data_IF_004236750284
#
_entry.id   IF_004236750284
#
_cell.length_a   1.000
_cell.length_b   1.000
_cell.length_c   1.000
_cell.angle_alpha   90.00
_cell.angle_beta   90.00
_cell.angle_gamma   90.00
#
_symmetry.space_group_name_H-M   'P 1'
#
loop_
_entity.id
_entity.type
_entity.pdbx_description
1 polymer ?
#
# COMPACT_ATOMS: atom_id res chain seq x y z
N UNK A 1 3.65 -9.58 8.86
CA UNK A 1 3.23 -10.25 8.39
C UNK A 1 3.71 -11.21 6.80
N UNK A 2 3.99 -9.94 5.49
CA UNK A 2 4.88 -10.93 4.47
C UNK A 2 5.88 -11.41 4.48
N UNK A 3 6.89 -11.31 5.54
CA UNK A 3 7.82 -12.22 5.88
C UNK A 3 7.67 -13.76 6.57
N UNK A 4 6.47 -13.14 7.34
CA UNK A 4 6.32 -14.89 8.49
C UNK A 4 5.82 -15.40 7.81
N UNK A 5 5.06 -15.13 6.53
CA UNK A 5 4.12 -16.23 6.26
C UNK A 5 5.24 -16.84 4.62
N UNK A 6 6.50 -15.81 3.88
CA UNK A 6 7.13 -16.27 3.17
C UNK A 6 8.13 -17.56 3.93
N UNK A 7 8.38 -17.46 5.37
CA UNK A 7 9.40 -18.28 5.92
C UNK A 7 8.79 -19.14 6.44
N UNK A 8 7.09 -19.35 7.04
CA UNK A 8 6.29 -20.64 6.97
C UNK A 8 6.19 -21.57 5.75
N UNK A 9 5.74 -20.79 4.77
CA UNK A 9 5.70 -21.48 4.10
C UNK A 9 6.61 -22.30 2.95
N UNK A 10 7.64 -21.12 3.11
CA UNK A 10 9.43 -21.69 2.86
C UNK A 10 9.80 -23.42 3.95
N UNK A 11 9.41 -22.94 4.81
CA UNK A 11 9.54 -24.00 5.82
C UNK A 11 8.79 -25.79 5.92
N UNK A 12 7.48 -25.51 5.38
CA UNK A 12 6.63 -26.52 5.15
C UNK A 12 6.67 -26.92 3.88
N UNK A 13 7.45 -26.74 2.81
CA UNK A 13 7.64 -27.18 1.64
C UNK A 13 9.50 -28.04 1.55
N UNK A 14 9.84 -27.25 3.15
CA UNK A 14 11.49 -27.97 3.06
C UNK A 14 12.57 -27.48 2.67
N UNK A 15 11.90 -26.26 2.09
CA UNK A 15 12.90 -24.87 1.41
C UNK A 15 13.89 -24.33 2.42
N UNK A 16 15.54 -24.00 1.51
CA UNK A 16 15.65 -23.06 2.49
C UNK A 16 15.26 -21.70 2.62
N UNK A 17 14.70 -21.36 3.78
CA UNK A 17 14.52 -20.47 4.24
C UNK A 17 15.23 -18.76 3.65
N UNK A 18 16.27 -18.80 3.33
CA UNK A 18 17.24 -18.36 2.89
C UNK A 18 18.00 -18.13 1.39
N UNK A 19 16.82 -19.14 1.00
CA UNK A 19 17.40 -19.02 -0.87
C UNK A 19 16.78 -17.90 -1.01
N UNK A 20 17.64 -17.88 -2.54
CA UNK A 20 17.02 -16.22 -3.05
C UNK A 20 15.94 -16.08 -4.20
N UNK A 21 15.26 -16.95 -4.06
CA UNK A 21 13.81 -17.30 -4.61
C UNK A 21 12.89 -17.05 -3.63
N UNK A 22 13.20 -17.78 -2.60
CA UNK A 22 12.49 -17.28 -1.43
C UNK A 22 12.20 -15.97 -0.88
N UNK A 23 13.75 -15.14 -0.99
CA UNK A 23 13.40 -13.67 -0.27
C UNK A 23 13.07 -13.02 -1.36
N UNK A 24 13.44 -13.27 -3.02
CA UNK A 24 12.70 -12.63 -3.88
C UNK A 24 11.19 -12.86 -3.57
N UNK A 25 10.13 -13.46 -3.70
CA UNK A 25 9.13 -13.20 -3.05
C UNK A 25 8.75 -12.13 -2.25
N UNK A 26 9.82 -12.38 -0.78
CA UNK A 26 9.75 -11.29 0.05
C UNK A 26 9.64 -9.91 -0.42
N UNK A 27 11.10 -9.97 -1.31
CA UNK A 27 11.59 -8.49 -1.36
C UNK A 27 10.52 -7.97 -2.93
N UNK A 28 9.50 -8.73 -3.64
CA UNK A 28 8.63 -8.59 -4.49
C UNK A 28 7.13 -7.38 -3.70
N UNK A 29 6.83 -8.40 -2.42
CA UNK A 29 5.83 -7.23 -1.76
C UNK A 29 6.06 -6.33 -1.46
N UNK A 30 7.79 -5.97 -1.12
CA UNK A 30 8.41 -5.08 -0.45
C UNK A 30 8.82 -3.95 -1.22
N UNK A 31 9.02 -4.10 -2.47
CA UNK A 31 9.24 -2.95 -3.81
C UNK A 31 8.13 -2.44 -4.08
N UNK A 32 7.07 -2.78 -4.08
CA UNK A 32 5.89 -2.69 -4.76
C UNK A 32 5.25 -1.35 -3.52
N UNK A 33 5.61 -1.93 -2.26
CA UNK A 33 4.95 -1.00 -1.10
C UNK A 33 5.59 0.17 -1.03
N UNK A 34 7.23 -0.01 -0.98
CA UNK A 34 8.41 0.86 -0.80
C UNK A 34 7.88 2.29 -2.00
N UNK A 35 7.90 2.08 -2.79
CA UNK A 35 7.96 2.78 -4.46
C UNK A 35 6.29 3.19 -4.09
N UNK A 36 5.72 2.67 -3.89
CA UNK A 36 4.25 3.14 -3.80
C UNK A 36 4.20 4.72 -2.59
N UNK A 37 4.67 3.87 -1.42
CA UNK A 37 4.88 4.93 -0.08
C UNK A 37 5.82 5.87 -0.79
N UNK A 38 6.81 5.93 -1.68
CA UNK A 38 8.00 6.72 -1.65
C UNK A 38 7.15 8.36 -2.78
N UNK A 39 6.43 7.47 -3.37
CA UNK A 39 5.43 8.43 -4.71
C UNK A 39 4.42 9.27 -3.96
N UNK A 40 3.63 8.33 -3.10
CA UNK A 40 2.47 8.42 -2.62
C UNK A 40 3.19 10.26 -1.61
N UNK A 41 4.01 9.69 -0.44
CA UNK A 41 4.36 10.75 0.01
C UNK A 41 5.01 12.24 -0.07
N UNK A 42 5.67 11.74 -1.20
CA UNK A 42 6.00 12.90 -2.25
C UNK A 42 5.28 13.85 -3.02
N UNK A 43 4.36 13.22 -3.87
CA UNK A 43 3.09 13.71 -4.31
C UNK A 43 2.14 14.68 -3.04
N UNK A 44 1.82 14.24 -1.80
CA UNK A 44 1.51 14.27 -0.83
C UNK A 44 2.33 15.92 -0.06
N UNK A 45 3.62 15.77 -0.12
CA UNK A 45 4.15 16.80 -0.20
C UNK A 45 4.19 17.75 -0.83
N UNK A 46 4.48 17.69 -2.26
CA UNK A 46 4.14 18.69 -2.87
C UNK A 46 2.89 19.58 -2.97
N UNK A 47 1.65 19.01 -2.81
CA UNK A 47 0.64 19.26 -3.29
C UNK A 47 -0.07 20.31 -2.01
N UNK A 48 1.20 19.77 -1.12
CA UNK A 48 0.55 20.62 0.80
C UNK A 48 1.55 21.22 1.11
N UNK A 49 2.30 21.45 0.48
CA UNK A 49 4.01 22.15 0.99
C UNK A 49 4.30 23.41 0.42
N UNK A 50 3.92 23.20 -1.30
CA UNK A 50 3.92 24.78 -1.96
C UNK A 50 2.97 25.70 -2.03
N UNK A 51 2.97 26.72 -2.01
CA UNK A 51 2.02 28.21 -2.25
C UNK A 51 1.90 28.09 -3.43
N UNK A 52 2.13 27.29 -5.00
CA UNK A 52 1.57 27.34 -6.10
C UNK A 52 0.42 27.57 -6.58
N UNK A 53 -0.14 28.36 -7.02
CA UNK A 53 -1.33 28.90 -7.68
C UNK A 53 -2.22 27.84 -8.15
N UNK A 54 -1.81 27.16 -8.93
CA UNK A 54 -2.12 25.62 -9.74
C UNK A 54 -2.43 24.91 -8.86
N UNK A 55 -1.53 24.19 -8.15
CA UNK A 55 -1.49 22.91 -7.03
C UNK A 55 -2.64 23.43 -5.87
N UNK A 56 -2.60 24.73 -5.65
CA UNK A 56 -3.87 25.09 -4.67
C UNK A 56 -5.28 24.92 -5.28
N UNK A 57 -5.68 25.23 -6.73
CA UNK A 57 -6.51 25.31 -7.39
C UNK A 57 -6.73 23.68 -7.71
N UNK A 58 -5.79 22.73 -7.85
CA UNK A 58 -5.97 21.45 -8.40
C UNK A 58 -6.51 20.67 -7.11
N UNK A 59 -5.96 21.14 -5.89
CA UNK A 59 -6.51 20.50 -4.84
C UNK A 59 -7.69 20.87 -3.62
N UNK A 60 -8.55 22.02 -4.27
CA UNK A 60 -9.61 22.70 -3.56
C UNK A 60 -10.35 22.15 -5.00
N UNK A 61 -10.04 21.64 -6.19
CA UNK A 61 -11.23 20.51 -6.88
C UNK A 61 -11.25 19.17 -6.58
N UNK A 62 -9.72 18.63 -6.34
CA UNK A 62 -9.81 17.37 -6.06
C UNK A 62 -10.77 16.80 -4.66
N UNK A 63 -10.85 17.66 -3.88
CA UNK A 63 -11.30 17.81 -2.33
C UNK A 63 -13.02 18.04 -2.79
N UNK A 64 -13.22 18.91 -3.47
CA UNK A 64 -15.14 19.16 -4.09
C UNK A 64 -15.46 18.05 -4.51
N UNK A 65 -14.58 17.11 -5.53
CA UNK A 65 -14.70 16.36 -6.55
C UNK A 65 -15.12 15.05 -5.54
N UNK A 66 -14.06 14.56 -4.36
CA UNK A 66 -14.45 13.70 -3.20
C UNK A 66 -16.12 14.22 -2.25
N UNK A 67 -16.19 15.11 -1.87
CA UNK A 67 -17.35 15.31 -1.00
C UNK A 67 -18.43 15.31 -2.28
N UNK A 68 -18.12 15.47 -3.56
CA UNK A 68 -19.84 14.95 -4.32
C UNK A 68 -19.67 13.99 -4.44
N UNK A 69 -18.89 12.71 -4.30
CA UNK A 69 -18.51 11.84 -4.68
C UNK A 69 -18.97 10.70 -3.47
N UNK A 70 -19.64 10.13 -3.04
CA UNK A 70 -19.81 9.18 -1.23
C UNK A 70 -18.61 8.22 -2.01
N UNK A 71 -19.49 7.44 -3.09
CA UNK A 71 -18.29 6.05 -3.48
C UNK A 71 -17.15 6.30 -3.69
N UNK A 72 -16.72 7.41 -4.38
CA UNK A 72 -15.09 7.67 -3.75
C UNK A 72 -14.72 8.05 -3.21
N UNK A 73 -15.21 8.87 -2.16
CA UNK A 73 -15.03 8.90 -0.45
C UNK A 73 -14.86 7.57 0.12
N UNK A 74 -15.91 6.74 0.24
CA UNK A 74 -15.96 5.63 0.80
C UNK A 74 -14.83 4.66 0.50
N UNK A 75 -14.29 4.92 -0.91
CA UNK A 75 -12.90 3.98 -1.44
C UNK A 75 -11.77 4.35 -0.90
N UNK A 76 -11.55 5.59 -0.95
CA UNK A 76 -10.36 6.28 0.10
C UNK A 76 -10.14 6.12 0.93
N UNK A 77 -11.46 5.91 1.86
CA UNK A 77 -11.31 5.53 3.44
C UNK A 77 -10.95 4.08 3.42
N UNK A 78 -11.42 3.48 2.72
CA UNK A 78 -11.44 2.03 3.17
C UNK A 78 -10.20 1.74 2.55
N UNK A 79 -9.73 1.98 1.50
CA UNK A 79 -7.79 2.47 1.37
C UNK A 79 -6.80 2.66 2.04
N UNK A 80 -7.25 3.60 2.72
CA UNK A 80 -6.80 4.83 4.28
C UNK A 80 -6.82 3.62 5.47
N UNK A 81 -7.89 3.20 5.81
CA UNK A 81 -7.88 2.12 6.83
C UNK A 81 -7.26 0.43 6.75
N UNK A 82 -6.59 0.31 4.92
CA UNK A 82 -5.89 -0.76 5.35
C UNK A 82 -7.12 -2.27 4.30
N UNK A 83 -8.59 -1.65 4.12
CA UNK A 83 -9.54 -2.72 4.08
C UNK A 83 -9.76 -2.91 2.40
N UNK A 84 -8.93 -1.84 1.98
CA UNK A 84 -9.32 -1.98 0.50
C UNK A 84 -8.25 -2.78 -0.66
N UNK A 85 -6.73 -3.42 0.23
CA UNK A 85 -6.29 -4.45 -0.61
C UNK A 85 -6.33 -5.73 -0.94
N UNK A 86 -6.57 -6.32 -2.12
CA UNK A 86 -6.91 -8.00 -1.94
C UNK A 86 -5.72 -8.44 -1.69
N UNK A 87 -4.79 -8.17 -2.26
CA UNK A 87 -3.14 -8.82 -2.36
C UNK A 87 -2.61 -8.28 -1.18
N UNK A 88 -2.72 -9.34 0.10
CA UNK A 88 -2.19 -8.88 1.23
C UNK A 88 -1.94 -10.12 2.41
N UNK A 89 -0.79 -10.23 2.62
CA UNK A 89 -0.30 -11.33 3.52
C UNK A 89 -1.34 -11.93 4.85
N UNK A 90 -1.63 -13.22 4.63
CA UNK A 90 -2.62 -13.63 5.73
C UNK A 90 -3.21 -12.99 6.58
N UNK A 91 -2.58 -12.95 7.58
CA UNK A 91 -1.69 -12.20 9.04
C UNK A 91 -2.22 -10.54 8.99
N UNK A 92 -2.36 -10.23 7.46
CA UNK A 92 -3.10 -8.62 7.56
C UNK A 92 -4.72 -9.09 7.21
N UNK A 93 -4.80 -9.85 7.06
CA UNK A 93 -6.44 -10.11 6.68
C UNK A 93 -7.16 -10.91 7.64
N UNK A 94 -6.24 -11.34 9.33
CA UNK A 94 -6.79 -11.91 10.66
C UNK A 94 -6.86 -13.28 9.91
N UNK A 95 -6.05 -13.78 9.18
CA UNK A 95 -5.91 -15.00 8.67
C UNK A 95 -4.69 -15.69 9.44
N UNK A 96 -4.94 -17.02 9.86
CA UNK A 96 -3.60 -18.01 10.51
C UNK A 96 -2.31 -18.11 9.50
N UNK A 97 -1.34 -18.31 9.82
CA UNK A 97 -0.25 -18.63 8.56
C UNK A 97 -0.01 -20.25 8.87
#
# INVERSE_FOLDING_TARGET
>A
AALAEVVVDASRLGLDIGAFDVLETYQRWRRFDTVQMGVTTDVLNRLFSNDNPLLRAARSFGLSLVDRAPAVKRAFIAQAAGTGSRASPKLLQGEAI
#
